data_IF_666639277321
#
_entry.id   IF_666639277321
#
_cell.length_a   1.000
_cell.length_b   1.000
_cell.length_c   1.000
_cell.angle_alpha   90.00
_cell.angle_beta   90.00
_cell.angle_gamma   90.00
#
_symmetry.space_group_name_H-M   'P 1'
#
loop_
_entity.id
_entity.type
_entity.pdbx_description
1 polymer ?
#
# COMPACT_ATOMS: atom_id res chain seq x y z
N UNK A 1 20.53 -13.62 -8.33
CA UNK A 1 19.61 -14.00 -7.00
C UNK A 1 20.29 -13.32 -5.81
N UNK A 2 20.83 -11.57 -6.14
CA UNK A 2 20.98 -10.76 -4.76
C UNK A 2 20.05 -10.06 -5.19
N UNK A 3 18.81 -9.35 -5.76
CA UNK A 3 17.93 -8.78 -5.34
C UNK A 3 16.38 -8.93 -5.15
N UNK A 4 16.29 -10.06 -4.53
CA UNK A 4 15.66 -11.41 -3.69
C UNK A 4 15.67 -10.92 -2.62
N UNK A 5 17.05 -11.03 -2.03
CA UNK A 5 17.35 -10.42 -0.50
C UNK A 5 16.99 -9.19 -0.03
N UNK A 6 17.25 -7.72 -1.25
CA UNK A 6 17.09 -6.94 -0.91
C UNK A 6 15.79 -6.51 -1.02
N UNK A 7 14.92 -7.19 -1.60
CA UNK A 7 13.27 -6.62 -1.32
C UNK A 7 13.10 -7.09 -0.32
N UNK A 8 13.13 -8.74 0.34
CA UNK A 8 13.13 -9.21 1.81
C UNK A 8 13.52 -8.28 2.61
N UNK A 9 14.33 -7.93 2.59
CA UNK A 9 15.16 -6.86 3.40
C UNK A 9 14.69 -5.99 3.78
N UNK A 10 14.26 -5.00 2.66
CA UNK A 10 13.48 -3.83 2.52
C UNK A 10 11.72 -3.78 3.00
N UNK A 11 10.92 -5.40 2.46
CA UNK A 11 9.85 -5.59 3.73
C UNK A 11 9.69 -5.63 5.11
N UNK A 12 10.64 -6.20 5.30
CA UNK A 12 11.11 -6.51 6.79
C UNK A 12 11.59 -4.96 7.78
N UNK A 13 12.04 -4.02 7.09
CA UNK A 13 12.14 -2.73 7.77
C UNK A 13 10.44 -1.77 7.75
N UNK A 14 9.88 -2.14 6.49
CA UNK A 14 8.85 -1.64 6.35
C UNK A 14 7.82 -1.87 7.54
N UNK A 15 7.79 -3.34 7.47
CA UNK A 15 7.02 -3.97 8.92
C UNK A 15 6.72 -3.38 10.27
N UNK A 16 8.61 -3.03 10.42
CA UNK A 16 8.88 -2.57 11.57
C UNK A 16 8.45 -0.60 11.47
N UNK A 17 7.53 -0.07 10.76
CA UNK A 17 7.72 1.40 10.23
C UNK A 17 8.56 2.31 9.63
N UNK A 18 9.51 1.53 9.26
CA UNK A 18 10.41 2.30 8.30
C UNK A 18 9.90 2.83 7.26
N UNK A 19 9.74 4.54 7.39
CA UNK A 19 9.23 5.36 6.25
C UNK A 19 9.96 5.21 5.16
N UNK A 20 11.29 5.54 4.75
CA UNK A 20 11.62 5.11 3.29
C UNK A 20 11.71 3.50 3.20
N UNK A 21 12.06 2.41 3.72
CA UNK A 21 11.89 1.56 3.85
C UNK A 21 10.22 1.51 2.54
N UNK A 22 9.37 1.87 3.05
CA UNK A 22 7.49 1.77 2.86
C UNK A 22 8.19 2.90 1.87
N UNK A 23 8.62 4.02 1.36
CA UNK A 23 8.12 4.92 -0.24
C UNK A 23 8.88 4.01 -0.63
N UNK A 24 10.42 3.46 -1.00
CA UNK A 24 11.48 2.20 -1.56
C UNK A 24 10.20 0.93 -1.87
N UNK A 25 8.70 0.87 -0.94
CA UNK A 25 8.25 -0.21 -1.70
C UNK A 25 7.30 0.39 -2.24
N UNK A 26 6.36 1.70 -2.02
CA UNK A 26 5.45 2.33 -2.84
C UNK A 26 6.50 2.28 -4.03
N UNK A 27 7.42 2.53 -4.37
CA UNK A 27 7.97 2.81 -5.76
C UNK A 27 8.34 1.01 -6.54
N UNK A 28 8.45 0.27 -6.07
CA UNK A 28 8.98 -1.29 -6.30
C UNK A 28 7.65 -1.64 -7.06
N UNK A 29 7.38 -3.12 -7.51
CA UNK A 29 6.86 -4.00 -8.04
C UNK A 29 5.49 -4.04 -7.45
N UNK A 30 4.88 -4.87 -7.65
CA UNK A 30 3.66 -5.04 -7.46
C UNK A 30 3.32 -5.99 -6.19
N UNK A 31 4.45 -6.46 -5.92
CA UNK A 31 4.26 -7.15 -4.29
C UNK A 31 4.33 -6.44 -3.17
N UNK A 32 5.92 -5.47 -3.61
CA UNK A 32 6.90 -4.51 -2.85
C UNK A 32 5.56 -3.18 -2.75
N UNK A 33 4.72 -3.05 -3.88
CA UNK A 33 3.80 -1.84 -3.55
C UNK A 33 2.28 -2.62 -2.68
N UNK A 34 1.85 -3.69 -2.68
CA UNK A 34 1.03 -4.43 -1.76
C UNK A 34 1.89 -4.07 -0.63
N UNK A 35 2.78 -4.65 0.09
CA UNK A 35 3.69 -4.38 1.37
C UNK A 35 3.91 -2.66 1.72
N UNK A 36 4.06 -1.77 0.82
CA UNK A 36 4.34 -0.40 0.92
C UNK A 36 2.62 -0.18 1.79
N UNK A 37 1.60 -0.29 1.20
CA UNK A 37 0.81 0.40 1.29
C UNK A 37 -0.23 -0.03 2.28
N UNK A 38 0.24 -1.41 2.39
CA UNK A 38 -0.37 -2.16 3.97
C UNK A 38 0.45 -1.67 4.94
N UNK A 39 1.65 -1.72 4.83
CA UNK A 39 2.60 -0.70 6.16
C UNK A 39 2.26 0.40 6.42
N UNK A 40 2.10 1.17 5.26
CA UNK A 40 1.82 2.64 5.63
C UNK A 40 0.35 2.75 6.36
N UNK A 41 -0.44 2.19 5.83
CA UNK A 41 -2.31 2.03 6.91
C UNK A 41 -1.60 1.62 8.29
N UNK A 42 -1.26 -0.01 8.57
CA UNK A 42 -0.84 -0.19 9.45
C UNK A 42 -0.06 0.57 10.63
N UNK A 43 0.33 1.72 10.25
CA UNK A 43 1.39 2.40 11.11
C UNK A 43 1.30 3.85 10.92
N UNK A 44 -0.09 4.03 10.12
CA UNK A 44 -0.69 4.86 10.11
C UNK A 44 0.26 6.46 9.68
N UNK A 45 0.59 6.52 8.51
CA UNK A 45 1.79 6.92 7.62
C UNK A 45 1.58 8.14 7.26
N UNK A 46 1.03 9.03 7.59
CA UNK A 46 0.34 10.49 6.52
C UNK A 46 1.59 11.21 6.33
N UNK A 47 2.46 10.77 5.48
CA UNK A 47 4.10 11.35 4.96
C UNK A 47 3.78 12.47 3.55
N UNK A 48 3.97 13.67 3.43
CA UNK A 48 3.90 13.83 2.34
C UNK A 48 3.94 13.18 0.77
N UNK A 49 5.58 12.48 1.03
CA UNK A 49 5.63 11.60 -0.06
C UNK A 49 5.35 10.26 -0.16
N UNK A 50 4.51 10.06 0.49
CA UNK A 50 3.77 8.71 1.23
C UNK A 50 2.79 8.96 0.02
N UNK A 51 1.67 10.17 0.60
CA UNK A 51 1.04 10.27 0.39
C UNK A 51 0.81 10.09 -1.38
N UNK A 52 1.90 11.29 -1.98
CA UNK A 52 1.81 11.44 -3.22
C UNK A 52 2.40 10.01 -3.98
N UNK A 53 3.07 8.93 -3.30
CA UNK A 53 3.72 7.52 -3.88
C UNK A 53 1.76 6.53 -4.00
N UNK A 54 0.96 6.98 -2.71
CA UNK A 54 -0.04 6.20 -3.02
C UNK A 54 -0.97 7.12 -4.17
N UNK A 55 -0.73 8.07 -4.09
CA UNK A 55 -1.60 8.77 -5.33
C UNK A 55 -1.75 8.42 -6.53
N UNK A 56 -0.07 8.47 -7.11
CA UNK A 56 0.66 7.94 -8.11
C UNK A 56 0.30 6.07 -8.02
N UNK A 57 0.18 5.12 -7.51
CA UNK A 57 -0.62 4.37 -7.59
C UNK A 57 -2.00 3.78 -7.87
N UNK A 58 -2.98 4.85 -6.92
CA UNK A 58 -4.40 5.06 -7.56
C UNK A 58 -4.86 5.17 -9.00
N UNK A 59 -3.69 5.52 -9.87
CA UNK A 59 -3.88 5.87 -10.84
C UNK A 59 -3.47 4.48 -12.28
N UNK A 60 -2.60 3.71 -11.39
CA UNK A 60 -2.30 2.07 -11.66
C UNK A 60 -3.57 1.29 -12.36
N UNK A 61 -3.61 1.32 -14.12
CA UNK A 61 -4.69 -0.17 -14.40
C UNK A 61 -4.05 -1.78 -14.36
N UNK A 62 -2.82 -1.60 -13.98
CA UNK A 62 -2.14 -2.80 -13.80
C UNK A 62 -2.72 -3.63 -12.93
N UNK A 63 -3.57 -4.90 -13.66
CA UNK A 63 -3.76 -5.99 -12.82
C UNK A 63 -3.23 -7.43 -12.99
N UNK A 64 -3.16 -8.05 -11.85
CA UNK A 64 -2.43 -9.12 -11.75
C UNK A 64 -2.41 -9.86 -10.84
N UNK A 65 -2.98 -11.21 -10.51
CA UNK A 65 -3.32 -12.18 -9.82
C UNK A 65 -3.86 -11.47 -8.87
N UNK A 66 -5.59 -11.01 -9.98
CA UNK A 66 -6.43 -10.06 -8.92
C UNK A 66 -5.83 -8.93 -7.64
N UNK A 67 -4.83 -8.52 -7.87
CA UNK A 67 -4.22 -7.43 -6.54
C UNK A 67 -3.86 -6.35 -7.92
N UNK A 68 -4.64 -5.10 -8.16
CA UNK A 68 -4.80 -4.28 -8.22
C UNK A 68 -4.25 -3.05 -7.50
N UNK A 69 -2.99 -2.66 -7.85
CA UNK A 69 -2.30 -1.40 -7.11
C UNK A 69 -3.48 0.02 -6.56
N UNK A 70 -3.75 0.40 -7.77
CA UNK A 70 -5.36 1.18 -7.57
C UNK A 70 -6.57 1.20 -6.43
N UNK A 71 -7.26 -0.13 -6.28
CA UNK A 71 -7.84 -0.72 -5.55
C UNK A 71 -7.03 -0.25 -4.10
N UNK A 72 -6.06 -1.06 -3.90
CA UNK A 72 -5.10 -0.81 -2.68
C UNK A 72 -4.97 0.65 -2.07
N UNK A 73 -4.73 1.33 -3.26
CA UNK A 73 -4.15 2.53 -2.75
C UNK A 73 -5.34 3.51 -2.44
N UNK A 74 -6.44 3.48 -2.89
CA UNK A 74 -7.72 4.57 -2.59
C UNK A 74 -8.20 3.94 -1.59
N UNK A 75 -8.29 2.41 -1.10
CA UNK A 75 -9.12 1.86 0.41
C UNK A 75 -7.91 2.78 1.47
N UNK A 76 -6.48 2.90 1.00
CA UNK A 76 -5.41 2.99 2.01
C UNK A 76 -5.45 4.78 2.40
N UNK A 77 -5.75 5.74 1.16
CA UNK A 77 -6.67 6.86 1.19
C UNK A 77 -7.56 7.12 1.99
N UNK A 78 -8.05 6.83 1.97
CA UNK A 78 -9.58 6.71 2.76
C UNK A 78 -9.64 6.09 4.01
N UNK A 79 -9.20 5.00 4.57
CA UNK A 79 -8.19 4.67 5.90
C UNK A 79 -7.54 5.27 6.57
N UNK A 80 -6.73 6.04 5.83
CA UNK A 80 -5.53 7.34 6.44
C UNK A 80 -5.96 9.02 6.68
N UNK A 81 -7.41 8.53 5.77
CA UNK A 81 -8.59 10.10 6.46
C UNK A 81 -7.72 10.91 5.63
N UNK A 82 -7.20 10.68 4.47
CA UNK A 82 -6.82 11.82 3.59
C UNK A 82 -7.77 12.07 2.39
N UNK A 83 -7.47 10.79 1.80
CA UNK A 83 -9.17 11.14 0.95
C UNK A 83 -10.33 10.10 0.97
N UNK A 84 -11.45 10.42 0.78
CA UNK A 84 -12.76 9.69 0.94
C UNK A 84 -12.72 8.99 -0.23
N UNK A 85 -13.27 7.39 -0.06
CA UNK A 85 -13.43 6.82 -1.11
C UNK A 85 -14.92 7.02 -1.56
N UNK A 86 -15.19 6.92 -2.68
CA UNK A 86 -16.75 7.94 -3.48
C UNK A 86 -17.29 6.70 -4.48
N UNK A 87 -16.41 5.51 -4.53
CA UNK A 87 -16.70 4.59 -5.42
C UNK A 87 -17.95 3.26 -4.99
N UNK A 88 -18.08 1.95 -5.83
CA UNK A 88 -19.01 1.78 -5.50
C UNK A 88 -18.49 -0.10 -5.54
N UNK A 89 -16.68 -0.02 -5.86
CA UNK A 89 -16.20 -1.08 -6.31
C UNK A 89 -16.42 -2.08 -4.84
N UNK A 90 -16.59 -3.43 -4.82
CA UNK A 90 -17.02 -3.86 -3.56
C UNK A 90 -15.50 -4.17 -2.83
N UNK A 91 -14.76 -4.61 -3.64
CA UNK A 91 -13.58 -4.89 -3.11
C UNK A 91 -12.49 -3.83 -2.28
N UNK A 92 -12.57 -2.50 -3.23
CA UNK A 92 -12.58 -1.13 -2.20
C UNK A 92 -12.76 -0.95 -0.58
N UNK A 93 -14.30 -1.18 -0.89
CA UNK A 93 -15.29 -1.29 0.20
C UNK A 93 -14.81 -2.11 1.20
N UNK A 94 -14.65 -3.57 1.20
CA UNK A 94 -14.45 -4.88 2.20
C UNK A 94 -13.42 -4.27 2.64
N UNK A 95 -11.89 -3.61 1.92
CA UNK A 95 -10.80 -3.38 2.00
C UNK A 95 -11.19 -2.03 2.98
N UNK A 96 -11.59 -1.19 3.21
CA UNK A 96 -11.78 0.04 3.90
C UNK A 96 -12.39 -0.30 5.33
N UNK A 97 -13.56 -1.37 4.85
CA UNK A 97 -14.49 -1.84 6.42
C UNK A 97 -13.45 -2.43 7.24
N UNK A 98 -12.56 -3.66 6.68
CA UNK A 98 -11.63 -4.29 7.27
C UNK A 98 -10.50 -3.47 7.64
N UNK A 99 -10.09 -2.39 7.06
CA UNK A 99 -9.17 -1.43 7.59
C UNK A 99 -7.51 -2.26 7.50
N UNK A 100 -7.54 -2.89 6.16
CA UNK A 100 -6.56 -3.51 5.97
C UNK A 100 -6.33 -4.77 7.27
N UNK A 101 -7.38 -5.36 8.31
CA UNK A 101 -6.69 -6.35 9.05
C UNK A 101 -6.49 -7.87 8.99
N UNK A 102 -6.62 -7.48 7.47
CA UNK A 102 -5.46 -8.96 6.94
C UNK A 102 -4.76 -9.29 6.60
N UNK A 103 -3.98 -8.15 6.78
CA UNK A 103 -2.22 -7.73 6.85
C UNK A 103 -1.82 -7.81 8.44
N UNK A 104 -2.23 -9.29 9.15
CA UNK A 104 -1.64 -9.12 10.39
C UNK A 104 -0.80 -10.70 9.75
N UNK A 105 0.61 -9.88 9.35
CA UNK A 105 1.95 -10.01 9.80
C UNK A 105 2.75 -10.05 10.57
#
# INVERSE_FOLDING_TARGET
>A
MMQKNESEQNRRKMRRGDKEAILKGLKGGLCDNYYGICCAVKHNIKDNDIIAALKELQKDTYVSMGMSNAQFASAALDVLKIEPYTGSDKRVNDMIDAKFSFFDE
#
